data_IF_900324556959
#
_entry.id   IF_900324556959
#
_cell.length_a   1.000
_cell.length_b   1.000
_cell.length_c   1.000
_cell.angle_alpha   90.00
_cell.angle_beta   90.00
_cell.angle_gamma   90.00
#
_symmetry.space_group_name_H-M   'P 1'
#
loop_
_entity.id
_entity.type
_entity.pdbx_description
1 polymer ?
#
# COMPACT_ATOMS: atom_id res chain seq x y z
N UNK A 1 -19.40 18.11 -10.05
CA UNK A 1 -17.89 17.77 -10.23
C UNK A 1 -17.60 18.05 -8.94
N UNK A 2 -17.04 16.31 -8.11
CA UNK A 2 -16.28 16.82 -6.63
C UNK A 2 -14.90 17.18 -7.10
N UNK A 3 -15.17 17.99 -6.01
CA UNK A 3 -13.24 18.36 -6.39
C UNK A 3 -12.70 18.24 -5.06
N UNK A 4 -11.47 17.31 -5.07
CA UNK A 4 -10.57 16.74 -4.27
C UNK A 4 -9.37 17.75 -4.31
N UNK A 5 -9.29 18.57 -2.62
CA UNK A 5 -8.94 19.41 -2.55
C UNK A 5 -7.74 18.71 -1.60
N UNK A 6 -6.57 19.18 -1.88
CA UNK A 6 -5.05 19.07 -1.00
C UNK A 6 -4.80 19.89 -0.41
N UNK A 7 -5.30 19.71 1.38
CA UNK A 7 -5.14 20.77 1.83
C UNK A 7 -3.79 21.57 2.24
N UNK A 8 -3.86 22.84 2.13
CA UNK A 8 -2.89 23.73 1.82
C UNK A 8 -1.64 23.52 0.82
N UNK A 9 -2.10 22.60 -0.60
CA UNK A 9 -1.50 22.17 -1.33
C UNK A 9 -0.15 21.45 -0.87
N UNK A 10 0.06 21.10 0.48
CA UNK A 10 0.98 20.54 1.09
C UNK A 10 0.80 19.09 0.93
N UNK A 11 2.05 18.27 0.51
CA UNK A 11 2.37 17.51 0.88
C UNK A 11 3.69 16.75 2.31
N UNK A 12 3.26 15.96 3.03
CA UNK A 12 4.46 16.02 4.02
C UNK A 12 5.53 14.43 3.98
N UNK A 13 6.41 14.34 4.05
CA UNK A 13 7.36 13.71 4.24
C UNK A 13 7.30 13.04 5.50
N UNK A 14 7.91 11.54 5.62
CA UNK A 14 7.69 10.62 7.08
C UNK A 14 9.07 9.82 6.48
N UNK A 15 9.14 9.29 7.94
CA UNK A 15 10.42 8.61 7.87
C UNK A 15 10.25 6.99 8.62
N UNK A 16 8.89 6.79 9.21
CA UNK A 16 7.83 5.47 9.13
C UNK A 16 7.10 5.37 9.39
N UNK A 17 6.01 4.57 8.52
CA UNK A 17 4.97 4.21 8.47
C UNK A 17 4.38 3.19 9.36
N UNK A 18 3.53 2.89 10.36
CA UNK A 18 3.00 2.22 11.05
C UNK A 18 1.54 1.77 10.83
N UNK A 19 1.55 0.51 10.45
CA UNK A 19 -0.26 -0.05 10.19
C UNK A 19 -0.46 -0.78 11.32
N UNK A 20 -1.79 -0.47 11.46
CA UNK A 20 -1.99 -1.59 12.88
C UNK A 20 -2.91 -2.85 11.86
N UNK A 21 -3.04 -4.01 12.47
CA UNK A 21 -4.07 -4.75 12.11
C UNK A 21 -4.07 -5.75 13.58
N UNK A 22 -5.02 -6.77 12.99
CA UNK A 22 -6.04 -7.57 13.75
C UNK A 22 -5.46 -8.55 13.42
N UNK A 23 -4.65 -9.55 14.58
CA UNK A 23 -4.41 -10.98 14.43
C UNK A 23 -5.42 -11.98 14.75
N UNK A 24 -5.10 -12.92 13.91
CA UNK A 24 -6.45 -14.39 14.40
C UNK A 24 -7.29 -14.14 15.66
N UNK A 25 -6.29 -14.25 16.39
CA UNK A 25 -6.58 -14.03 17.97
C UNK A 25 -7.08 -13.03 18.50
N UNK A 26 -7.81 -11.99 17.69
CA UNK A 26 -8.40 -10.44 17.46
C UNK A 26 -7.22 -9.37 18.79
N UNK A 27 -5.62 -9.97 18.84
CA UNK A 27 -5.11 -9.02 19.36
C UNK A 27 -4.78 -7.59 18.18
N UNK A 28 -4.37 -6.89 18.73
CA UNK A 28 -3.62 -5.54 18.21
C UNK A 28 -2.54 -5.85 18.13
N UNK A 29 -2.23 -5.65 16.71
CA UNK A 29 -0.40 -5.92 16.13
C UNK A 29 0.07 -4.50 15.19
N UNK A 30 1.04 -4.33 14.89
CA UNK A 30 1.27 -3.20 13.90
C UNK A 30 2.50 -3.65 13.46
N UNK A 31 2.63 -3.23 12.26
CA UNK A 31 3.86 -3.67 11.03
C UNK A 31 4.59 -2.30 11.19
N UNK A 32 5.82 -1.95 10.97
CA UNK A 32 6.16 -0.78 11.10
C UNK A 32 7.50 -0.97 9.70
N UNK A 33 7.48 0.42 8.94
CA UNK A 33 7.83 0.41 8.08
C UNK A 33 8.91 1.70 8.07
N UNK A 34 10.16 1.16 7.50
CA UNK A 34 10.96 2.25 7.88
C UNK A 34 12.45 1.98 6.78
N UNK A 35 12.09 3.15 5.87
CA UNK A 35 12.69 2.94 4.03
C UNK A 35 14.29 3.37 3.94
N UNK A 36 14.51 3.71 5.60
CA UNK A 36 16.09 3.83 5.08
C UNK A 36 16.88 2.44 5.87
N UNK A 37 15.94 1.46 6.50
CA UNK A 37 16.29 0.11 7.25
C UNK A 37 16.32 -1.08 6.07
N UNK A 38 16.75 -2.33 7.05
CA UNK A 38 16.24 -3.25 5.87
C UNK A 38 14.94 -3.67 5.88
N UNK A 39 14.03 -3.13 6.36
CA UNK A 39 12.61 -3.32 6.89
C UNK A 39 11.65 -2.68 5.74
N UNK A 40 12.37 -2.70 4.27
CA UNK A 40 11.57 -1.57 3.27
C UNK A 40 11.03 -2.00 2.19
N UNK A 41 10.73 -3.41 2.80
CA UNK A 41 10.25 -4.90 1.12
C UNK A 41 9.11 -5.34 2.08
N UNK A 42 7.98 -4.87 0.61
CA UNK A 42 7.04 -5.48 1.44
C UNK A 42 6.10 -5.91 0.83
N UNK A 43 5.00 -6.89 1.23
CA UNK A 43 4.54 -8.07 0.27
C UNK A 43 3.17 -7.49 0.25
N UNK A 44 1.83 -7.06 -0.86
CA UNK A 44 0.34 -7.24 -1.25
C UNK A 44 -0.19 -7.76 -2.06
N UNK A 45 -1.29 -7.86 -1.68
CA UNK A 45 -2.54 -8.70 -2.48
C UNK A 45 -2.27 -8.42 -3.73
N UNK A 46 -1.62 -9.15 -4.80
CA UNK A 46 -1.96 -8.40 -6.29
C UNK A 46 -3.25 -7.73 -6.77
N UNK A 47 -3.63 -7.11 -7.68
CA UNK A 47 -4.90 -6.91 -7.79
C UNK A 47 -5.70 -7.58 -8.63
N UNK A 48 -6.92 -7.67 -8.52
CA UNK A 48 -7.42 -8.92 -9.53
C UNK A 48 -7.28 -8.34 -11.25
N UNK A 49 -6.94 -8.52 -11.68
CA UNK A 49 -6.01 -8.61 -13.30
C UNK A 49 -7.78 -8.26 -14.06
N UNK A 50 -8.25 -7.59 -14.39
CA UNK A 50 -9.22 -7.48 -15.19
C UNK A 50 -8.72 -8.31 -16.77
N UNK A 51 -8.83 -9.20 -16.49
CA UNK A 51 -8.58 -10.43 -17.64
C UNK A 51 -9.99 -10.24 -18.13
N UNK A 52 -10.11 -10.13 -19.71
CA UNK A 52 -11.05 -10.44 -20.29
C UNK A 52 -11.42 -12.51 -20.06
N UNK A 53 -11.96 -13.09 -20.29
CA UNK A 53 -11.89 -14.50 -19.71
C UNK A 53 -11.69 -15.53 -21.07
N UNK A 54 -10.59 -14.77 -22.24
CA UNK A 54 -10.11 -15.10 -23.11
C UNK A 54 -8.47 -15.56 -23.22
N UNK A 55 -7.82 -15.31 -21.90
CA UNK A 55 -6.66 -15.58 -22.23
C UNK A 55 -6.16 -16.94 -21.74
N UNK A 56 -6.05 -18.06 -22.30
CA UNK A 56 -5.52 -19.30 -22.48
C UNK A 56 -4.49 -19.48 -20.73
N UNK A 57 -4.92 -20.12 -19.43
CA UNK A 57 -4.45 -21.28 -19.04
C UNK A 57 -2.38 -20.94 -18.38
N UNK A 58 -1.86 -20.05 -18.89
CA UNK A 58 -0.32 -19.66 -18.91
C UNK A 58 -0.36 -18.39 -18.00
N UNK A 59 -0.61 -17.32 -18.01
CA UNK A 59 -0.90 -16.09 -17.27
C UNK A 59 -1.15 -16.39 -15.86
N UNK A 60 -0.42 -17.25 -14.81
CA UNK A 60 -1.13 -17.43 -13.83
C UNK A 60 -0.20 -15.98 -12.99
N UNK A 61 -1.07 -15.04 -13.51
CA UNK A 61 -0.94 -13.95 -12.20
C UNK A 61 -0.36 -14.47 -10.78
N UNK A 62 0.81 -13.84 -10.44
CA UNK A 62 0.99 -14.34 -8.89
C UNK A 62 0.21 -13.94 -7.88
N UNK A 63 -0.39 -14.55 -6.69
CA UNK A 63 -1.52 -13.85 -6.20
C UNK A 63 -0.98 -12.83 -5.24
N UNK A 64 0.40 -12.46 -5.16
CA UNK A 64 1.09 -11.58 -4.14
C UNK A 64 1.83 -10.84 -5.43
N UNK A 65 2.41 -8.95 -4.78
CA UNK A 65 2.81 -8.35 -5.82
C UNK A 65 4.11 -8.04 -4.34
N UNK A 66 5.36 -7.50 -4.40
CA UNK A 66 6.30 -7.50 -4.11
C UNK A 66 7.03 -5.77 -4.57
N UNK A 67 7.29 -4.97 -3.09
CA UNK A 67 7.75 -3.51 -3.95
C UNK A 67 8.48 -2.98 -2.72
N UNK A 68 9.45 -2.42 -2.87
CA UNK A 68 10.31 -1.47 -2.15
C UNK A 68 9.98 -0.33 -1.54
N UNK A 69 9.84 0.33 -0.01
CA UNK A 69 9.49 1.66 -0.09
C UNK A 69 10.58 2.19 -0.23
N UNK A 70 10.49 3.12 -1.11
CA UNK A 70 11.61 4.11 -1.27
C UNK A 70 11.11 5.52 -0.48
N UNK A 71 10.22 5.44 0.29
CA UNK A 71 9.71 7.11 0.69
C UNK A 71 8.33 6.98 1.00
N UNK A 72 7.94 7.60 2.61
CA UNK A 72 6.75 7.95 3.01
C UNK A 72 6.16 9.18 2.54
N UNK A 73 5.25 9.20 2.14
CA UNK A 73 4.21 10.84 2.38
C UNK A 73 3.02 10.87 2.84
N UNK A 74 2.60 11.88 3.08
CA UNK A 74 0.76 11.76 3.26
C UNK A 74 0.77 13.44 3.08
N UNK A 75 -0.84 13.42 2.80
CA UNK A 75 -1.47 14.95 2.20
C UNK A 75 -2.90 14.67 3.45
N UNK A 76 -3.10 15.96 3.32
CA UNK A 76 -4.46 15.83 4.26
C UNK A 76 -5.20 16.27 3.20
N UNK A 77 -6.47 15.83 2.92
CA UNK A 77 -7.42 16.01 1.73
C UNK A 77 -8.90 16.42 2.30
N UNK A 78 -9.94 17.27 1.30
CA UNK A 78 -10.65 18.02 1.64
C UNK A 78 -11.66 17.61 0.52
N UNK A 79 -12.89 16.84 0.32
CA UNK A 79 -13.59 17.02 -0.48
C UNK A 79 -15.38 18.08 -0.77
#
# INVERSE_FOLDING_TARGET
VDHLLIRSNCIYQHRVLRVNYTTYDVQRRQDIFNPTTDHRDIMMLAAPENTDESETIHQRHHRFCYARIIGIYHANVQY
#
